data_IF_317242949730
#
_entry.id   IF_317242949730
#
_cell.length_a   1.000
_cell.length_b   1.000
_cell.length_c   1.000
_cell.angle_alpha   90.00
_cell.angle_beta   90.00
_cell.angle_gamma   90.00
#
_symmetry.space_group_name_H-M   'P 1'
#
loop_
_entity.id
_entity.type
_entity.pdbx_description
1 polymer ?
#
# COMPACT_ATOMS: atom_id res chain seq x y z
N UNK A 1 3.03 -14.20 22.61
CA UNK A 1 2.78 -14.44 20.80
C UNK A 1 1.48 -13.17 20.02
N UNK A 2 0.80 -12.36 20.98
CA UNK A 2 0.59 -11.35 20.18
C UNK A 2 1.24 -10.10 19.22
N UNK A 3 2.06 -9.57 19.94
CA UNK A 3 3.27 -9.12 18.92
C UNK A 3 3.65 -9.22 18.12
N UNK A 4 3.74 -10.66 17.81
CA UNK A 4 4.88 -11.31 17.03
C UNK A 4 4.15 -11.43 15.75
N UNK A 5 3.38 -11.69 15.88
CA UNK A 5 2.12 -11.78 14.73
C UNK A 5 1.57 -10.67 14.27
N UNK A 6 1.35 -9.68 15.00
CA UNK A 6 1.02 -8.26 14.57
C UNK A 6 2.72 -7.45 13.57
N UNK A 7 3.45 -7.95 14.24
CA UNK A 7 5.02 -7.52 13.43
C UNK A 7 4.90 -8.47 12.07
N UNK A 8 4.54 -9.21 11.91
CA UNK A 8 4.30 -10.15 10.78
C UNK A 8 3.64 -9.95 9.61
N UNK A 9 2.74 -10.01 10.25
CA UNK A 9 1.24 -8.88 9.28
C UNK A 9 1.73 -7.48 8.78
N UNK A 10 2.18 -6.84 9.42
CA UNK A 10 2.83 -5.53 9.14
C UNK A 10 4.15 -6.04 8.05
N UNK A 11 4.97 -6.68 8.17
CA UNK A 11 6.01 -7.29 7.09
C UNK A 11 5.55 -7.45 6.10
N UNK A 12 4.32 -8.41 6.14
CA UNK A 12 3.49 -8.69 5.36
C UNK A 12 2.74 -7.76 4.48
N UNK A 13 2.21 -7.29 4.92
CA UNK A 13 1.25 -5.86 4.17
C UNK A 13 2.50 -5.30 3.81
N UNK A 14 3.39 -4.74 4.09
CA UNK A 14 4.50 -3.81 3.55
C UNK A 14 5.11 -4.35 2.27
N UNK A 15 5.10 -5.69 2.38
CA UNK A 15 5.79 -6.55 0.75
C UNK A 15 4.70 -6.50 -0.07
N UNK A 16 3.51 -7.12 0.25
CA UNK A 16 2.65 -6.82 -0.96
C UNK A 16 2.34 -5.36 -1.37
N UNK A 17 2.30 -4.11 -0.37
CA UNK A 17 2.08 -2.96 -0.97
C UNK A 17 3.02 -2.60 -1.64
N UNK A 18 4.19 -2.82 -1.69
CA UNK A 18 5.65 -3.00 -2.76
C UNK A 18 5.85 -3.56 -3.81
N UNK A 19 5.03 -4.78 -3.58
CA UNK A 19 4.85 -5.14 -5.11
C UNK A 19 3.92 -4.73 -5.80
N UNK A 20 2.65 -4.51 -5.18
CA UNK A 20 1.53 -3.52 -5.96
C UNK A 20 1.84 -2.75 -6.76
N UNK A 21 3.13 -2.22 -5.73
CA UNK A 21 3.10 -0.86 -6.49
C UNK A 21 4.11 -1.09 -7.57
N UNK A 22 4.84 -1.98 -7.82
CA UNK A 22 5.67 -2.15 -8.81
C UNK A 22 5.26 -2.61 -9.89
N UNK A 23 4.02 -3.37 -9.87
CA UNK A 23 3.22 -4.12 -10.50
C UNK A 23 2.18 -2.64 -11.31
N UNK A 24 1.86 -1.94 -10.68
CA UNK A 24 0.79 -0.93 -11.55
C UNK A 24 1.76 -0.20 -11.79
N UNK A 25 3.34 0.58 -11.26
CA UNK A 25 4.39 0.68 -12.67
C UNK A 25 4.59 0.28 -13.73
N UNK A 26 4.71 -0.73 -13.37
CA UNK A 26 4.74 -1.86 -14.83
C UNK A 26 4.23 -1.75 -15.95
N UNK A 27 2.74 -1.69 -15.64
CA UNK A 27 1.20 -1.80 -15.97
C UNK A 27 1.27 0.00 -16.64
N UNK A 28 1.99 1.08 -16.28
CA UNK A 28 1.73 2.18 -16.24
C UNK A 28 2.77 1.99 -17.69
N UNK A 29 3.81 1.69 -17.66
CA UNK A 29 4.97 1.53 -18.85
C UNK A 29 4.14 0.99 -20.12
N UNK A 30 3.77 0.11 -20.01
CA UNK A 30 3.33 -0.94 -20.93
C UNK A 30 2.14 -0.07 -21.51
N UNK A 31 0.98 0.25 -21.16
CA UNK A 31 -0.06 1.39 -20.83
C UNK A 31 0.49 2.45 -21.94
N UNK A 32 1.11 3.50 -21.20
CA UNK A 32 2.11 4.57 -22.20
C UNK A 32 2.38 3.58 -23.24
N UNK A 33 3.21 2.80 -23.20
CA UNK A 33 4.20 2.55 -24.81
C UNK A 33 3.24 2.29 -25.71
N UNK A 34 1.87 1.58 -25.25
CA UNK A 34 0.85 0.89 -25.99
C UNK A 34 -0.09 2.48 -26.97
N UNK A 35 0.02 3.42 -25.63
CA UNK A 35 -0.59 4.75 -26.04
C UNK A 35 0.32 5.15 -27.25
N UNK A 36 1.20 5.68 -27.47
CA UNK A 36 2.44 6.08 -28.01
C UNK A 36 1.91 5.78 -29.51
N UNK A 37 1.50 4.01 -29.77
CA UNK A 37 1.50 3.22 -30.98
C UNK A 37 -0.15 3.50 -31.50
N UNK A 38 -0.81 3.38 -30.37
CA UNK A 38 -2.28 4.01 -31.18
C UNK A 38 -2.57 5.08 -31.56
N UNK A 39 -1.98 5.16 -32.37
CA UNK A 39 -2.37 6.65 -33.47
C UNK A 39 -4.12 6.26 -34.31
N UNK A 40 -5.24 7.04 -34.10
CA UNK A 40 -5.86 6.62 -35.07
C UNK A 40 -7.27 6.61 -34.64
N UNK A 41 -8.65 6.25 -35.10
CA UNK A 41 -10.22 6.43 -34.65
C UNK A 41 -10.38 6.42 -33.48
N UNK A 42 -9.61 5.24 -32.45
CA UNK A 42 -10.04 4.25 -31.11
C UNK A 42 -9.03 5.51 -30.00
N UNK A 43 -8.51 6.66 -30.07
CA UNK A 43 -7.95 7.48 -29.10
C UNK A 43 -8.59 7.32 -28.10
N UNK A 44 -9.82 8.19 -28.00
CA UNK A 44 -10.67 8.90 -27.07
C UNK A 44 -11.58 7.76 -26.14
N UNK A 45 -11.66 6.52 -26.52
CA UNK A 45 -12.02 5.33 -25.51
C UNK A 45 -10.44 5.17 -24.83
N UNK A 46 -9.70 4.87 -25.62
CA UNK A 46 -8.12 4.09 -24.62
C UNK A 46 -7.78 5.53 -23.57
N UNK A 47 -7.66 6.47 -23.63
CA UNK A 47 -7.45 7.41 -23.17
C UNK A 47 -8.33 7.68 -22.08
N UNK A 48 -9.88 7.42 -21.97
CA UNK A 48 -10.81 7.46 -21.00
C UNK A 48 -10.37 6.15 -19.68
N UNK A 49 -10.61 4.85 -20.88
CA UNK A 49 -9.75 3.70 -19.69
C UNK A 49 -7.92 4.07 -19.16
N UNK A 50 -7.74 4.77 -19.47
CA UNK A 50 -6.00 4.88 -19.26
C UNK A 50 -6.09 5.86 -17.75
N UNK A 51 -7.30 6.84 -18.29
CA UNK A 51 -6.97 7.46 -17.36
C UNK A 51 -8.04 7.15 -15.90
N UNK A 52 -9.05 6.53 -16.23
CA UNK A 52 -9.71 5.26 -15.10
C UNK A 52 -8.76 4.57 -14.36
N UNK A 53 -7.86 4.23 -15.37
CA UNK A 53 -6.99 3.19 -14.62
C UNK A 53 -5.33 3.45 -13.88
N UNK A 54 -5.16 4.75 -14.11
CA UNK A 54 -4.55 5.93 -13.58
C UNK A 54 -4.98 5.97 -12.26
N UNK A 55 -6.32 6.75 -12.48
CA UNK A 55 -7.16 7.03 -10.87
C UNK A 55 -7.40 5.88 -9.67
N UNK A 56 -7.54 4.82 -10.17
CA UNK A 56 -7.57 3.91 -9.44
C UNK A 56 -6.44 3.27 -8.98
N UNK A 57 -5.34 2.99 -10.07
CA UNK A 57 -4.05 3.22 -8.96
C UNK A 57 -3.29 3.71 -7.77
N UNK A 58 -3.96 4.72 -8.26
CA UNK A 58 -3.40 6.17 -7.41
C UNK A 58 -3.93 5.91 -6.09
N UNK A 59 -5.49 5.51 -6.01
CA UNK A 59 -6.37 5.29 -5.04
C UNK A 59 -5.50 4.53 -4.21
N UNK A 60 -5.62 3.08 -5.10
CA UNK A 60 -5.31 1.72 -4.50
C UNK A 60 -3.99 2.25 -3.87
N UNK A 61 -2.81 2.99 -4.38
CA UNK A 61 -1.53 3.42 -3.72
C UNK A 61 -1.68 4.04 -2.39
N UNK A 62 -2.74 5.06 -2.19
CA UNK A 62 -2.99 6.08 -1.26
C UNK A 62 -3.99 4.95 0.07
N UNK A 63 -4.42 4.31 -0.17
CA UNK A 63 -5.19 2.96 0.62
C UNK A 63 -4.07 2.15 0.90
N UNK A 64 -3.35 1.88 0.45
CA UNK A 64 -2.00 0.83 1.10
C UNK A 64 -1.16 1.51 2.08
N UNK A 65 -1.06 2.78 1.53
CA UNK A 65 -0.17 3.64 2.51
C UNK A 65 -0.77 4.12 3.60
N UNK A 66 -1.91 4.59 3.57
CA UNK A 66 -2.76 4.48 4.91
C UNK A 66 -3.09 3.45 5.75
N UNK A 67 -3.30 1.73 4.73
CA UNK A 67 -3.00 0.81 5.88
C UNK A 67 -1.89 0.84 6.74
N UNK A 68 -0.85 0.23 6.15
CA UNK A 68 0.70 0.82 6.96
C UNK A 68 0.71 1.46 7.79
N UNK A 69 0.20 2.81 7.69
CA UNK A 69 0.61 3.95 8.36
C UNK A 69 -0.29 3.44 9.67
N UNK A 70 -1.68 3.11 9.74
CA UNK A 70 -2.37 2.55 10.48
C UNK A 70 -1.89 1.02 11.36
N UNK A 71 -1.40 0.21 10.86
CA UNK A 71 -0.66 -0.98 11.32
C UNK A 71 0.39 -0.53 12.13
N UNK A 72 1.39 0.76 11.65
CA UNK A 72 2.52 1.06 12.29
C UNK A 72 1.94 1.96 13.62
N UNK A 73 1.24 2.62 13.65
CA UNK A 73 0.49 3.54 14.91
C UNK A 73 -0.22 2.48 16.24
N UNK A 74 -0.93 1.07 15.31
CA UNK A 74 -1.70 0.07 16.51
C UNK A 74 0.03 -0.62 17.04
N UNK A 75 0.80 -0.90 16.40
CA UNK A 75 1.54 -1.65 16.77
C UNK A 75 2.90 -0.72 17.88
N UNK A 76 2.98 0.26 17.33
CA UNK A 76 3.41 1.62 18.44
C UNK A 76 2.34 1.83 19.83
N UNK A 77 1.48 2.10 19.90
CA UNK A 77 0.27 2.15 20.77
C UNK A 77 0.22 0.85 21.58
N UNK A 78 0.41 -0.28 20.89
CA UNK A 78 0.60 -1.81 21.70
C UNK A 78 1.40 -1.84 22.66
N UNK A 79 2.53 -1.74 21.96
CA UNK A 79 3.97 -1.38 22.62
C UNK A 79 4.47 -0.88 23.86
N UNK A 80 4.21 0.54 23.33
CA UNK A 80 3.94 1.57 24.73
C UNK A 80 3.18 1.22 25.67
N UNK A 81 1.88 0.40 25.35
CA UNK A 81 0.73 0.40 26.88
C UNK A 81 1.50 -1.16 26.94
N UNK A 82 1.99 -1.46 26.87
CA UNK A 82 2.58 -2.97 26.84
C UNK A 82 4.28 -2.92 28.22
N UNK A 83 4.89 -1.54 27.18
CA UNK A 83 6.01 -1.43 28.05
C UNK A 83 5.48 -0.27 29.33
N UNK A 84 4.52 0.45 29.27
CA UNK A 84 4.26 1.09 30.57
C UNK A 84 3.46 0.23 31.70
N UNK A 85 2.61 -1.12 31.07
CA UNK A 85 2.01 -1.96 32.05
C UNK A 85 3.35 -2.53 32.89
N UNK A 86 4.37 -3.34 31.75
CA UNK A 86 5.91 -4.17 32.70
C UNK A 86 6.40 -2.68 33.84
N UNK A 87 6.70 -1.70 33.86
CA UNK A 87 7.52 -0.69 33.86
C UNK A 87 6.61 -0.47 35.26
N UNK A 88 4.97 -0.06 35.85
CA UNK A 88 4.27 0.35 36.68
C UNK A 88 4.14 -1.30 37.21
N UNK A 89 4.03 -2.38 36.65
CA UNK A 89 3.87 -4.13 37.70
C UNK A 89 4.72 -4.75 37.61
N UNK A 90 6.28 -4.19 37.52
CA UNK A 90 7.44 -4.82 37.39
C UNK A 90 8.24 -4.39 37.97
N UNK A 91 8.14 -2.85 38.74
CA UNK A 91 8.63 -2.27 39.61
C UNK A 91 8.72 -3.01 41.32
N UNK A 92 8.81 -3.35 41.37
CA UNK A 92 9.04 -3.47 42.81
C UNK A 92 10.58 -4.49 43.14
#
# INVERSE_FOLDING_TARGET
MSLTTLVEAQSELEALATDLDRELKTLDGVVKGLAEKWKGETKGAFETTYTEWRKASTELHRALRALHKAAGTAHGNYSSAKTANRTMWGGR
#
